data_IF_457031046515
#
_entry.id   IF_457031046515
#
_cell.length_a   1.000
_cell.length_b   1.000
_cell.length_c   1.000
_cell.angle_alpha   90.00
_cell.angle_beta   90.00
_cell.angle_gamma   90.00
#
_symmetry.space_group_name_H-M   'P 1'
#
loop_
_entity.id
_entity.type
_entity.pdbx_description
1 polymer ?
#
# COMPACT_ATOMS: atom_id res chain seq x y z
N UNK A 1 55.03 4.07 23.87
CA UNK A 1 56.24 5.28 24.02
C UNK A 1 56.18 6.31 24.72
N UNK A 2 55.28 7.25 25.10
CA UNK A 2 54.50 8.51 26.16
C UNK A 2 54.70 7.89 27.82
N UNK A 3 54.85 6.49 28.03
CA UNK A 3 55.47 5.73 29.08
C UNK A 3 56.77 5.47 29.28
N UNK A 4 57.37 5.96 28.59
CA UNK A 4 59.25 5.99 28.30
C UNK A 4 59.57 7.31 28.55
N UNK A 5 59.01 8.42 28.04
CA UNK A 5 58.93 9.85 27.99
C UNK A 5 58.34 10.20 30.06
N UNK A 6 57.48 9.59 29.98
CA UNK A 6 56.80 9.43 31.64
C UNK A 6 58.09 9.44 32.69
N UNK A 7 58.69 8.28 32.35
CA UNK A 7 60.06 7.54 32.80
C UNK A 7 61.05 8.19 33.38
N UNK A 8 61.28 9.44 32.02
CA UNK A 8 63.00 10.05 31.76
C UNK A 8 62.48 10.99 32.89
N UNK A 9 61.20 11.98 32.49
CA UNK A 9 61.19 13.54 33.02
C UNK A 9 60.55 13.47 34.45
N UNK A 10 60.67 11.98 35.01
CA UNK A 10 60.20 11.66 36.24
C UNK A 10 61.81 11.27 37.29
N UNK A 11 62.65 11.14 36.28
CA UNK A 11 64.15 11.30 36.86
C UNK A 11 64.62 13.01 37.77
N UNK A 12 64.31 13.48 36.52
CA UNK A 12 64.77 14.87 36.53
C UNK A 12 64.08 15.58 37.95
N UNK A 13 65.00 16.10 38.99
CA UNK A 13 64.33 16.59 40.74
C UNK A 13 63.65 18.41 39.95
N UNK A 14 63.99 18.72 38.86
CA UNK A 14 63.62 19.98 39.03
C UNK A 14 62.36 20.19 37.83
N UNK A 15 61.93 18.98 37.00
CA UNK A 15 60.88 18.82 36.50
C UNK A 15 60.07 18.10 37.37
N UNK A 16 60.27 17.25 38.46
CA UNK A 16 59.08 16.55 39.44
C UNK A 16 57.58 17.53 40.07
N UNK A 17 57.97 18.82 39.84
CA UNK A 17 57.54 19.99 40.78
C UNK A 17 56.23 20.59 39.30
N UNK A 18 56.48 20.50 38.07
CA UNK A 18 56.23 21.23 36.83
C UNK A 18 55.40 20.49 36.09
N UNK A 19 54.43 20.89 34.89
CA UNK A 19 53.61 20.05 34.23
C UNK A 19 54.39 19.71 33.00
N UNK A 20 54.41 18.30 32.69
CA UNK A 20 54.90 17.81 31.85
C UNK A 20 53.88 17.66 30.65
N UNK A 21 52.87 18.37 30.42
CA UNK A 21 51.92 18.32 29.03
C UNK A 21 52.90 18.90 27.57
N UNK A 22 54.12 19.65 28.01
CA UNK A 22 54.44 19.73 27.14
C UNK A 22 55.70 19.12 26.24
N UNK A 23 55.99 18.23 27.15
CA UNK A 23 56.51 16.80 26.74
C UNK A 23 56.27 15.33 25.83
N UNK A 24 54.51 15.42 26.35
CA UNK A 24 53.64 14.36 26.29
C UNK A 24 53.01 14.89 24.31
N UNK A 25 53.16 13.92 23.76
CA UNK A 25 52.00 14.36 22.25
C UNK A 25 50.85 14.48 22.68
N UNK A 26 50.21 15.13 22.19
CA UNK A 26 48.60 15.55 22.31
C UNK A 26 48.11 14.71 21.04
N UNK A 27 47.56 13.26 22.12
CA UNK A 27 46.47 12.51 20.89
C UNK A 27 45.17 13.21 21.15
N UNK A 28 45.01 13.55 19.77
CA UNK A 28 43.73 13.94 18.91
C UNK A 28 42.86 12.34 19.03
N UNK A 29 41.83 12.22 19.33
CA UNK A 29 40.65 11.61 19.20
C UNK A 29 40.09 11.88 17.88
N UNK A 30 40.66 10.92 16.72
CA UNK A 30 39.99 10.82 15.77
C UNK A 30 38.97 9.84 15.44
N UNK A 31 37.61 10.68 15.42
CA UNK A 31 36.50 10.25 15.13
C UNK A 31 36.17 9.54 13.64
N UNK A 32 37.03 8.28 13.17
CA UNK A 32 37.34 7.35 12.66
C UNK A 32 35.51 7.11 11.96
N UNK A 33 35.43 8.00 10.82
CA UNK A 33 34.39 7.65 9.99
C UNK A 33 33.81 5.96 10.31
N UNK A 34 32.34 5.83 10.63
CA UNK A 34 31.71 4.44 11.01
C UNK A 34 31.94 3.97 9.07
N UNK A 35 32.38 3.18 8.95
CA UNK A 35 32.41 2.55 7.59
C UNK A 35 30.84 1.98 7.33
N UNK A 36 29.99 2.77 5.96
CA UNK A 36 29.23 2.21 5.32
C UNK A 36 28.92 0.84 5.01
N UNK A 37 27.58 0.74 5.01
CA UNK A 37 27.44 -0.72 4.80
C UNK A 37 27.03 -1.04 3.63
N UNK A 38 27.67 -2.04 2.32
CA UNK A 38 27.87 -2.03 0.81
C UNK A 38 26.39 -2.40 0.19
N UNK A 39 25.88 -1.79 -0.57
CA UNK A 39 24.58 -1.66 -0.69
C UNK A 39 24.35 -3.29 -1.63
N UNK A 40 23.28 -4.17 -1.19
CA UNK A 40 23.00 -5.22 -2.04
C UNK A 40 23.18 -4.85 -3.53
N UNK A 41 23.93 -5.87 -4.41
CA UNK A 41 23.85 -5.80 -5.67
C UNK A 41 22.44 -5.82 -6.21
N UNK A 42 22.01 -5.53 -7.24
CA UNK A 42 20.93 -5.16 -8.13
C UNK A 42 21.01 -6.65 -8.62
N UNK A 43 21.70 -7.43 -9.17
CA UNK A 43 21.83 -9.02 -9.08
C UNK A 43 21.23 -9.93 -7.50
N UNK A 44 21.27 -9.38 -6.61
CA UNK A 44 21.35 -10.35 -5.01
C UNK A 44 19.75 -10.29 -4.91
N UNK A 45 19.21 -9.03 -5.50
CA UNK A 45 17.81 -8.78 -5.18
C UNK A 45 17.42 -9.37 -6.70
N UNK A 46 17.94 -9.60 -8.08
CA UNK A 46 16.87 -10.21 -8.45
C UNK A 46 16.90 -11.97 -8.22
N UNK A 47 18.36 -12.51 -8.11
CA UNK A 47 18.09 -14.04 -7.29
C UNK A 47 17.30 -13.81 -6.35
N UNK A 48 16.88 -13.18 -5.60
CA UNK A 48 16.30 -13.08 -4.01
C UNK A 48 14.89 -13.09 -4.35
N UNK A 49 14.55 -12.28 -5.82
CA UNK A 49 13.17 -12.43 -6.02
C UNK A 49 12.77 -13.55 -6.57
N UNK A 50 13.99 -14.58 -7.41
CA UNK A 50 13.60 -15.80 -8.27
C UNK A 50 13.63 -15.28 -9.90
N UNK A 51 13.67 -13.81 -9.79
CA UNK A 51 13.42 -12.95 -11.42
C UNK A 51 14.60 -13.17 -12.16
N UNK A 52 15.61 -13.52 -11.61
CA UNK A 52 16.71 -13.72 -12.24
C UNK A 52 16.67 -14.42 -13.52
N UNK A 53 15.98 -15.74 -13.06
CA UNK A 53 16.05 -17.16 -14.00
C UNK A 53 14.80 -17.07 -14.93
N UNK A 54 14.16 -15.98 -14.44
CA UNK A 54 12.68 -15.83 -15.86
C UNK A 54 13.44 -15.30 -17.24
N UNK A 55 13.07 -15.89 -18.42
CA UNK A 55 13.59 -15.37 -19.52
C UNK A 55 12.98 -14.08 -19.75
N UNK A 56 13.60 -13.02 -20.97
CA UNK A 56 12.85 -11.76 -20.61
C UNK A 56 11.80 -11.96 -21.13
N UNK A 57 11.38 -12.91 -22.11
CA UNK A 57 9.87 -12.94 -22.84
C UNK A 57 8.87 -13.10 -21.97
N UNK A 58 8.96 -14.11 -20.60
CA UNK A 58 8.24 -14.08 -19.38
C UNK A 58 8.45 -13.00 -19.17
N UNK A 59 8.89 -12.11 -18.73
CA UNK A 59 9.35 -10.60 -18.05
C UNK A 59 7.71 -9.93 -18.76
N UNK A 60 8.29 -9.78 -20.58
CA UNK A 60 7.81 -8.87 -21.25
C UNK A 60 6.02 -9.39 -21.21
N UNK A 61 5.80 -10.41 -21.01
CA UNK A 61 4.56 -10.77 -21.26
C UNK A 61 3.96 -10.51 -19.70
N UNK A 62 4.14 -10.38 -18.59
CA UNK A 62 4.00 -10.27 -17.33
C UNK A 62 3.84 -8.47 -17.03
N UNK A 63 4.70 -8.06 -17.59
CA UNK A 63 4.35 -6.43 -17.93
C UNK A 63 3.19 -6.31 -18.96
N UNK A 64 3.45 -6.64 -19.76
CA UNK A 64 2.10 -6.31 -21.13
C UNK A 64 0.65 -6.65 -20.34
N UNK A 65 0.40 -7.95 -20.01
CA UNK A 65 -0.80 -8.43 -18.24
C UNK A 65 -0.92 -7.39 -17.40
N UNK A 66 -0.13 -6.90 -16.83
CA UNK A 66 -0.34 -5.73 -16.23
C UNK A 66 -0.73 -4.23 -16.39
N UNK A 67 0.01 -4.30 -17.67
CA UNK A 67 -0.52 -2.71 -18.47
C UNK A 67 -2.13 -3.14 -18.54
N UNK A 68 -2.22 -4.65 -19.21
CA UNK A 68 -4.09 -4.76 -19.94
C UNK A 68 -4.87 -4.97 -18.59
N UNK A 69 -4.43 -5.17 -17.23
CA UNK A 69 -5.07 -5.12 -16.25
C UNK A 69 -5.01 -3.54 -15.97
N UNK A 70 -4.53 -2.66 -15.59
CA UNK A 70 -4.56 -1.57 -15.14
C UNK A 70 -4.97 -0.57 -16.53
N UNK A 71 -5.20 -0.92 -17.44
CA UNK A 71 -6.26 0.00 -18.47
C UNK A 71 -7.64 -0.78 -18.44
N UNK A 72 -8.13 -1.47 -18.43
CA UNK A 72 -9.54 -2.64 -17.82
C UNK A 72 -10.08 -1.67 -16.59
N UNK A 73 -8.93 -1.66 -15.58
CA UNK A 73 -9.49 -1.23 -13.73
C UNK A 73 -9.89 0.34 -14.37
N UNK A 74 -8.86 1.35 -15.32
CA UNK A 74 -8.80 2.31 -15.76
C UNK A 74 -10.93 2.31 -16.85
N UNK A 75 -10.96 1.57 -17.63
CA UNK A 75 -12.31 2.12 -18.43
C UNK A 75 -13.23 1.31 -17.43
N UNK A 76 -13.26 0.48 -16.30
CA UNK A 76 -14.52 0.14 -15.52
C UNK A 76 -14.74 1.97 -14.76
N UNK A 77 -13.94 2.26 -13.69
CA UNK A 77 -13.79 3.16 -13.18
C UNK A 77 -14.83 4.55 -13.96
N UNK A 78 -14.44 4.62 -15.47
CA UNK A 78 -14.70 5.52 -16.74
C UNK A 78 -16.29 5.27 -16.66
N UNK A 79 -16.63 3.87 -16.98
CA UNK A 79 -18.18 3.67 -17.11
C UNK A 79 -18.80 3.88 -16.08
N UNK A 80 -18.40 3.43 -14.79
CA UNK A 80 -18.78 3.67 -12.99
C UNK A 80 -19.25 5.42 -13.41
N UNK A 81 -18.18 6.38 -13.61
CA UNK A 81 -18.77 7.49 -13.49
C UNK A 81 -19.53 7.97 -14.79
N UNK A 82 -19.51 7.48 -15.76
CA UNK A 82 -20.27 8.05 -16.38
C UNK A 82 -21.88 7.31 -16.37
N UNK A 83 -22.22 6.42 -15.80
CA UNK A 83 -22.84 5.78 -15.94
C UNK A 83 -23.81 6.49 -13.67
N UNK A 84 -23.07 7.22 -13.02
CA UNK A 84 -22.97 7.71 -11.83
C UNK A 84 -24.21 9.55 -12.61
N UNK A 85 -23.61 9.65 -13.89
CA UNK A 85 -24.17 11.40 -14.00
C UNK A 85 -25.47 11.20 -15.12
N UNK A 86 -25.70 9.55 -15.74
CA UNK A 86 -26.50 9.28 -15.92
C UNK A 86 -27.68 8.99 -15.18
N UNK A 87 -28.04 9.00 -13.87
CA UNK A 87 -28.76 9.01 -13.02
C UNK A 87 -29.17 9.87 -12.39
N UNK A 88 -30.39 10.91 -12.57
CA UNK A 88 -30.75 11.77 -12.66
C UNK A 88 -30.51 11.86 -11.10
N UNK A 89 -30.05 13.26 -10.16
CA UNK A 89 -29.89 13.42 -8.98
C UNK A 89 -31.06 13.23 -8.04
N UNK A 90 -31.03 12.37 -7.06
CA UNK A 90 -32.32 12.29 -6.15
C UNK A 90 -32.79 13.37 -5.73
N UNK A 91 -34.15 14.57 -5.97
CA UNK A 91 -34.39 15.02 -5.87
C UNK A 91 -34.97 14.82 -3.80
N UNK A 92 -34.11 15.87 -3.39
CA UNK A 92 -34.25 16.13 -1.66
C UNK A 92 -35.88 15.82 -1.46
N UNK A 93 -36.52 15.38 -0.88
CA UNK A 93 -37.94 15.09 -0.43
C UNK A 93 -38.44 16.34 -0.16
N UNK A 94 -38.95 16.99 -1.27
CA UNK A 94 -39.95 18.52 -0.52
C UNK A 94 -40.58 17.63 0.14
N UNK A 95 -41.48 18.20 1.38
CA UNK A 95 -42.08 17.87 2.81
C UNK A 95 -43.67 18.12 1.48
N UNK A 96 -43.99 17.32 1.03
CA UNK A 96 -45.24 17.13 0.46
C UNK A 96 -47.02 17.93 1.26
N UNK A 97 -47.08 18.73 1.12
CA UNK A 97 -48.50 19.48 1.62
C UNK A 97 -49.09 18.37 0.51
N UNK A 98 -50.31 17.88 1.29
CA UNK A 98 -51.28 16.54 0.62
C UNK A 98 -52.61 17.52 -0.53
N UNK A 99 -52.59 16.99 -1.32
CA UNK A 99 -53.87 16.43 -1.64
C UNK A 99 -54.14 15.72 -2.89
N UNK A 100 -54.71 14.63 -2.82
CA UNK A 100 -55.64 13.58 -3.69
C UNK A 100 -55.19 13.86 -5.50
N UNK A 101 -54.92 12.49 -6.00
CA UNK A 101 -54.73 12.52 -7.30
C UNK A 101 -54.23 10.81 -7.81
N UNK A 102 -55.59 10.00 -7.55
CA UNK A 102 -55.38 8.85 -7.85
C UNK A 102 -55.06 8.14 -9.57
N UNK A 103 -53.75 7.69 -9.62
CA UNK A 103 -53.25 6.84 -10.74
C UNK A 103 -52.36 5.88 -10.62
N UNK A 104 -53.15 4.61 -10.63
CA UNK A 104 -52.38 3.03 -11.09
C UNK A 104 -51.77 2.82 -9.75
N UNK A 105 -52.60 1.87 -9.24
CA UNK A 105 -52.32 0.10 -8.17
C UNK A 105 -51.81 -0.58 -9.32
N UNK A 106 -50.09 -0.65 -9.39
CA UNK A 106 -49.36 -1.35 -9.87
C UNK A 106 -49.72 -3.09 -9.44
N UNK A 107 -50.73 -2.93 -10.46
CA UNK A 107 -51.04 -4.96 -10.17
C UNK A 107 -49.66 -5.61 -10.09
N UNK A 108 -50.18 -6.45 -8.87
CA UNK A 108 -48.90 -7.42 -8.40
C UNK A 108 -48.97 -8.88 -9.10
N UNK A 109 -48.01 -8.60 -10.72
CA UNK A 109 -48.17 -9.66 -11.51
C UNK A 109 -47.60 -10.84 -10.16
N UNK A 110 -46.91 -10.92 -9.47
CA UNK A 110 -46.49 -12.34 -8.65
C UNK A 110 -47.34 -12.87 -7.66
N UNK A 111 -48.42 -11.68 -7.06
CA UNK A 111 -49.63 -12.47 -6.70
C UNK A 111 -50.50 -13.23 -7.37
N UNK A 112 -50.49 -12.70 -8.50
CA UNK A 112 -51.61 -13.17 -9.57
C UNK A 112 -51.07 -14.62 -10.40
N UNK A 113 -49.48 -14.82 -10.10
CA UNK A 113 -49.16 -16.18 -10.67
C UNK A 113 -49.41 -17.12 -9.69
N UNK A 114 -48.72 -17.11 -8.51
CA UNK A 114 -48.97 -17.67 -7.56
C UNK A 114 -50.47 -18.27 -7.17
N UNK A 115 -51.50 -17.10 -7.69
CA UNK A 115 -52.80 -17.23 -7.31
C UNK A 115 -53.27 -18.67 -8.63
N UNK A 116 -52.54 -18.76 -9.74
CA UNK A 116 -52.76 -18.99 -11.14
C UNK A 116 -52.76 -20.28 -10.56
N UNK A 117 -51.30 -20.60 -10.43
CA UNK A 117 -50.53 -21.93 -9.67
C UNK A 117 -51.09 -22.83 -9.14
N UNK A 118 -51.83 -22.16 -7.71
CA UNK A 118 -52.14 -22.98 -7.08
C UNK A 118 -53.89 -22.82 -7.31
N UNK A 119 -54.43 -22.66 -8.49
CA UNK A 119 -55.23 -23.21 -8.51
C UNK A 119 -55.65 -24.43 -9.59
N UNK A 120 -54.29 -24.15 -11.03
CA UNK A 120 -53.85 -25.82 -11.34
C UNK A 120 -53.25 -26.92 -10.65
N UNK A 121 -53.02 -26.33 -9.49
CA UNK A 121 -52.60 -27.86 -8.94
C UNK A 121 -53.80 -28.36 -8.23
N UNK A 122 -54.89 -27.51 -7.48
CA UNK A 122 -55.93 -27.72 -7.33
C UNK A 122 -57.12 -28.40 -8.20
N UNK A 123 -57.03 -29.84 -8.64
CA UNK A 123 -57.76 -30.67 -9.43
C UNK A 123 -59.22 -30.64 -8.48
N UNK A 124 -59.72 -29.87 -9.51
CA UNK A 124 -61.60 -30.07 -8.49
C UNK A 124 -61.73 -31.32 -8.84
N UNK A 125 -61.48 -32.39 -8.21
CA UNK A 125 -62.62 -33.83 -8.01
C UNK A 125 -64.01 -33.41 -8.06
N UNK A 126 -65.03 -33.87 -8.83
CA UNK A 126 -66.12 -34.32 -8.58
C UNK A 126 -66.63 -35.65 -9.53
N UNK A 127 -67.19 -36.59 -9.09
CA UNK A 127 -66.56 -38.19 -9.03
C UNK A 127 -66.61 -38.85 -10.18
#
# INVERSE_FOLDING_TARGET
>A
QTLMIKRELAKDPELRSQSWERFLPKFRHKNLAKRREPKKKAVDQELATGEFFLRESVKKRKKMEAIKVKQAEVLIKKKEARNKHFIPPKEKPLIKKSNEGRTESKLDIEAIKMKVKKAKTKKLGAP
#
